data_IF_180987865539
#
_entry.id   IF_180987865539
#
_cell.length_a   1.000
_cell.length_b   1.000
_cell.length_c   1.000
_cell.angle_alpha   90.00
_cell.angle_beta   90.00
_cell.angle_gamma   90.00
#
_symmetry.space_group_name_H-M   'P 1'
#
loop_
_entity.id
_entity.type
_entity.pdbx_description
1 polymer ?
#
# COMPACT_ATOMS: atom_id res chain seq x y z
N UNK A 1 -6.01 -14.79 -1.51
CA UNK A 1 -7.33 -14.65 -0.64
C UNK A 1 -7.81 -12.78 -1.27
N UNK A 2 -9.27 -12.94 -2.14
CA UNK A 2 -9.65 -11.43 -2.54
C UNK A 2 -10.54 -10.63 -1.78
N UNK A 3 -10.70 -9.49 -1.54
CA UNK A 3 -11.75 -8.76 -1.41
C UNK A 3 -12.60 -7.85 -2.51
N UNK A 4 -13.11 -7.78 -2.49
CA UNK A 4 -14.26 -6.63 -3.87
C UNK A 4 -15.13 -5.91 -3.15
N UNK A 5 -15.17 -4.73 -2.93
CA UNK A 5 -16.02 -3.13 -2.46
C UNK A 5 -15.76 -2.56 -3.66
N UNK A 6 -17.95 -2.52 -3.86
CA UNK A 6 -18.15 -1.29 -4.56
C UNK A 6 -18.46 -0.80 -4.04
N UNK A 7 -18.39 1.03 -3.80
CA UNK A 7 -19.33 2.25 -4.23
C UNK A 7 -19.84 2.63 -4.80
N UNK A 8 -20.86 2.81 -4.98
CA UNK A 8 -21.98 3.47 -5.95
C UNK A 8 -23.05 3.72 -5.39
N UNK A 9 -23.19 5.47 -5.86
CA UNK A 9 -23.99 6.78 -5.12
C UNK A 9 -24.10 6.63 -4.00
N UNK A 10 -23.09 6.55 -2.97
CA UNK A 10 -22.36 6.48 -1.62
C UNK A 10 -22.92 5.44 -0.63
N UNK A 11 -23.27 4.15 -1.82
CA UNK A 11 -23.53 2.60 -0.81
C UNK A 11 -22.79 2.22 -1.25
N UNK A 12 -22.38 1.21 0.14
CA UNK A 12 -21.38 -0.18 -0.12
C UNK A 12 -22.30 -1.26 -0.76
N UNK A 13 -21.59 -1.97 -1.60
CA UNK A 13 -21.74 -3.37 -1.49
C UNK A 13 -20.61 -4.36 -1.72
N UNK A 14 -20.79 -5.38 -0.69
CA UNK A 14 -20.16 -6.44 -1.24
C UNK A 14 -20.31 -7.48 -2.11
N UNK A 15 -19.49 -7.97 -3.36
CA UNK A 15 -19.76 -8.32 -4.42
C UNK A 15 -18.56 -9.58 -4.50
N UNK A 16 -19.42 -10.84 -4.52
CA UNK A 16 -18.11 -12.13 -4.27
C UNK A 16 -18.21 -12.14 -6.19
N UNK A 17 -19.17 -11.93 -6.56
CA UNK A 17 -18.47 -12.54 -8.61
C UNK A 17 -18.02 -11.55 -9.12
N UNK A 18 -16.77 -11.84 -9.23
CA UNK A 18 -15.74 -11.41 -9.49
C UNK A 18 -15.78 -10.86 -10.97
N UNK A 19 -16.81 -11.80 -12.27
CA UNK A 19 -17.41 -11.45 -13.43
C UNK A 19 -18.03 -10.18 -13.38
N UNK A 20 -18.56 -9.59 -12.59
CA UNK A 20 -19.28 -8.26 -12.59
C UNK A 20 -18.46 -7.06 -12.44
N UNK A 21 -17.21 -6.87 -12.51
CA UNK A 21 -16.05 -5.92 -12.56
C UNK A 21 -16.29 -4.83 -13.73
N UNK A 22 -16.30 -5.40 -15.04
CA UNK A 22 -16.54 -4.69 -16.36
C UNK A 22 -17.81 -4.35 -16.19
N UNK A 23 -18.79 -4.67 -15.22
CA UNK A 23 -20.02 -3.21 -15.46
C UNK A 23 -19.85 -2.55 -14.50
N UNK A 24 -19.27 -2.61 -13.09
CA UNK A 24 -18.77 -1.67 -12.20
C UNK A 24 -17.72 -0.60 -12.66
N UNK A 25 -16.61 -0.99 -13.68
CA UNK A 25 -15.84 -0.23 -14.20
C UNK A 25 -16.53 0.53 -15.63
N UNK A 26 -17.57 0.25 -15.94
CA UNK A 26 -18.10 1.08 -16.84
C UNK A 26 -18.66 2.33 -16.60
N UNK A 27 -19.79 2.03 -15.31
CA UNK A 27 -20.26 3.25 -14.38
C UNK A 27 -19.05 4.50 -13.63
N UNK A 28 -19.21 5.40 -14.20
CA UNK A 28 -18.14 6.72 -13.84
C UNK A 28 -18.84 6.78 -11.85
N UNK A 29 -19.94 6.55 -11.65
CA UNK A 29 -20.48 6.94 -10.26
C UNK A 29 -20.36 5.49 -9.58
N UNK A 30 -19.87 4.27 -9.71
CA UNK A 30 -19.05 3.54 -9.08
C UNK A 30 -17.09 3.69 -8.54
N UNK A 31 -17.56 3.27 -7.56
CA UNK A 31 -15.67 3.18 -6.98
C UNK A 31 -15.38 1.90 -6.85
N UNK A 32 -14.82 0.72 -7.67
CA UNK A 32 -14.25 -0.16 -7.35
C UNK A 32 -13.04 -0.56 -6.27
N UNK A 33 -12.75 -1.36 -5.26
CA UNK A 33 -11.55 -1.84 -4.54
C UNK A 33 -11.72 -2.89 -4.70
N UNK A 34 -10.59 -4.03 -5.49
CA UNK A 34 -10.23 -5.03 -5.49
C UNK A 34 -9.45 -5.15 -4.48
N UNK A 35 -8.86 -6.01 -3.25
CA UNK A 35 -7.60 -6.27 -2.59
C UNK A 35 -7.08 -7.54 -3.00
N UNK A 36 -6.09 -8.07 -3.24
CA UNK A 36 -5.67 -9.31 -3.64
C UNK A 36 -4.35 -9.66 -2.57
N UNK A 37 -4.70 -11.01 -1.76
CA UNK A 37 -3.17 -10.89 -1.13
C UNK A 37 -2.49 -12.65 -1.73
N UNK A 38 -1.43 -12.37 -2.51
CA UNK A 38 -0.84 -13.66 -3.19
C UNK A 38 -1.69 -14.00 -4.49
N UNK A 39 -2.11 -13.59 -5.48
CA UNK A 39 -2.90 -14.04 -6.11
C UNK A 39 -2.51 -14.86 -6.84
N UNK A 40 -3.27 -16.08 -7.58
CA UNK A 40 -3.13 -16.60 -8.13
C UNK A 40 -3.35 -16.60 -9.79
N UNK A 41 -3.08 -17.82 -10.65
CA UNK A 41 -2.92 -17.69 -11.60
C UNK A 41 -4.49 -17.19 -12.46
N UNK A 42 -5.36 -17.52 -11.96
CA UNK A 42 -6.59 -17.11 -12.21
C UNK A 42 -7.11 -15.45 -12.01
N UNK A 43 -6.89 -15.52 -10.55
CA UNK A 43 -6.74 -13.59 -10.22
C UNK A 43 -5.96 -12.99 -11.32
N UNK A 44 -5.07 -13.54 -11.39
CA UNK A 44 -4.08 -12.55 -12.47
C UNK A 44 -4.51 -13.15 -14.03
N UNK A 45 -5.43 -14.11 -14.40
CA UNK A 45 -5.58 -13.69 -15.30
C UNK A 45 -6.74 -12.34 -15.70
N UNK A 46 -7.63 -12.60 -14.35
CA UNK A 46 -8.57 -11.45 -14.50
C UNK A 46 -8.07 -10.12 -14.34
N UNK A 47 -7.18 -9.58 -13.79
CA UNK A 47 -6.12 -8.47 -13.80
C UNK A 47 -5.91 -7.88 -15.33
N UNK A 48 -5.81 -9.14 -16.78
CA UNK A 48 -5.47 -8.68 -17.56
C UNK A 48 -6.69 -8.88 -18.30
N UNK A 49 -7.54 -9.37 -18.10
CA UNK A 49 -8.77 -9.86 -18.99
C UNK A 49 -10.19 -8.71 -18.46
N UNK A 50 -9.95 -8.43 -17.39
CA UNK A 50 -11.56 -7.35 -17.41
C UNK A 50 -10.80 -5.96 -16.73
N UNK A 51 -9.47 -5.83 -16.35
CA UNK A 51 -8.98 -4.44 -16.05
C UNK A 51 -7.82 -4.06 -17.50
N UNK A 52 -7.57 -5.13 -18.65
CA UNK A 52 -6.71 -4.55 -19.77
C UNK A 52 -5.27 -4.31 -19.16
N UNK A 53 -4.85 -5.17 -17.79
CA UNK A 53 -3.65 -4.46 -17.71
C UNK A 53 -2.31 -4.95 -18.42
N UNK A 54 -1.09 -3.80 -18.15
CA UNK A 54 -0.31 -4.62 -19.44
C UNK A 54 0.31 -6.13 -18.77
N UNK A 55 0.65 -6.77 -19.24
CA UNK A 55 1.58 -7.92 -18.84
C UNK A 55 2.51 -7.92 -18.10
N UNK A 56 3.36 -6.73 -18.40
CA UNK A 56 4.95 -6.42 -17.81
C UNK A 56 4.48 -5.48 -16.24
N UNK A 57 3.02 -5.02 -16.34
CA UNK A 57 2.63 -3.99 -15.14
C UNK A 57 2.27 -5.25 -13.99
N UNK A 58 1.29 -6.38 -14.38
CA UNK A 58 1.61 -7.26 -13.97
C UNK A 58 2.51 -7.90 -13.15
N UNK A 59 3.36 -8.39 -14.22
CA UNK A 59 4.43 -9.16 -13.56
C UNK A 59 5.55 -8.40 -12.84
N UNK A 60 5.57 -7.08 -12.88
CA UNK A 60 5.95 -6.31 -11.92
C UNK A 60 5.50 -6.08 -10.34
N UNK A 61 3.92 -6.16 -10.36
CA UNK A 61 2.89 -5.79 -9.63
C UNK A 61 2.83 -7.68 -8.50
N UNK A 62 3.08 -8.86 -9.48
CA UNK A 62 3.43 -10.00 -8.51
C UNK A 62 4.73 -10.35 -8.56
N UNK A 63 5.50 -9.52 -8.68
CA UNK A 63 6.92 -9.84 -8.19
C UNK A 63 7.39 -9.42 -6.87
N UNK A 64 7.96 -10.51 -5.94
CA UNK A 64 8.79 -9.85 -4.76
C UNK A 64 9.99 -8.76 -4.88
N UNK A 65 9.72 -7.96 -4.37
CA UNK A 65 10.92 -6.87 -4.10
C UNK A 65 11.61 -5.50 -4.95
N UNK A 66 10.57 -5.18 -5.60
CA UNK A 66 10.55 -4.07 -6.58
C UNK A 66 10.78 -2.73 -5.46
N UNK A 67 11.24 -2.13 -6.38
CA UNK A 67 11.85 -0.64 -5.71
C UNK A 67 10.89 0.41 -5.85
N UNK A 68 10.42 0.81 -5.02
CA UNK A 68 9.40 1.95 -5.08
C UNK A 68 9.03 2.78 -6.39
N UNK A 69 8.01 2.98 -6.79
CA UNK A 69 8.05 3.60 -8.23
C UNK A 69 6.33 4.34 -8.51
N UNK A 70 6.62 5.02 -9.54
CA UNK A 70 5.11 4.76 -10.08
C UNK A 70 5.33 4.73 -11.54
N UNK A 71 4.72 4.22 -12.13
CA UNK A 71 4.71 3.96 -13.65
C UNK A 71 3.31 4.19 -14.37
N UNK A 72 3.17 4.65 -15.35
CA UNK A 72 2.42 5.62 -15.88
C UNK A 72 1.87 4.43 -16.99
N UNK A 73 0.64 4.04 -17.24
CA UNK A 73 -0.25 2.62 -18.40
C UNK A 73 -0.92 4.16 -19.31
N UNK A 74 -1.90 3.59 -19.87
CA UNK A 74 -2.95 3.88 -21.09
C UNK A 74 -4.17 3.79 -20.08
N UNK A 75 -4.38 4.46 -19.59
CA UNK A 75 -5.59 4.91 -18.54
C UNK A 75 -5.60 4.62 -17.14
N UNK A 76 -4.31 4.25 -16.29
CA UNK A 76 -4.05 3.77 -15.32
C UNK A 76 -2.51 3.89 -15.07
N UNK A 77 -2.26 3.80 -13.79
CA UNK A 77 -0.67 4.12 -12.98
C UNK A 77 -0.58 2.77 -12.32
N UNK A 78 0.33 2.15 -12.05
CA UNK A 78 1.06 1.20 -11.25
C UNK A 78 1.83 1.78 -10.03
N UNK A 79 1.72 2.00 -9.30
CA UNK A 79 2.48 2.20 -8.41
C UNK A 79 3.11 0.76 -6.81
N UNK A 80 4.59 1.20 -6.66
CA UNK A 80 4.92 -0.12 -5.92
C UNK A 80 5.45 0.97 -4.81
N UNK A 81 4.81 0.81 -3.14
CA UNK A 81 4.70 1.50 -2.38
C UNK A 81 5.03 0.03 -1.67
N UNK A 82 5.42 0.41 -0.07
CA UNK A 82 6.00 -0.42 1.30
C UNK A 82 4.78 0.02 1.80
N UNK A 83 4.40 -0.82 3.23
CA UNK A 83 4.45 -0.70 4.97
C UNK A 83 5.43 -1.39 5.13
N UNK A 84 5.56 -0.40 6.56
CA UNK A 84 6.49 -1.23 7.74
C UNK A 84 6.00 -1.74 9.02
N UNK A 85 6.37 -2.70 9.44
CA UNK A 85 5.74 -3.31 10.86
C UNK A 85 7.12 -3.94 11.49
N UNK A 86 6.98 -3.99 12.61
CA UNK A 86 7.90 -4.68 13.88
C UNK A 86 7.12 -6.00 13.69
N UNK A 87 8.00 -6.88 13.60
CA UNK A 87 7.92 -8.47 13.91
C UNK A 87 8.21 -9.28 15.04
N UNK A 88 7.34 -10.09 15.42
CA UNK A 88 7.77 -10.87 17.03
C UNK A 88 9.01 -11.23 17.52
N UNK A 89 9.67 -10.80 16.57
CA UNK A 89 11.58 -10.59 16.78
C UNK A 89 12.20 -9.05 17.01
N UNK A 90 10.95 -8.35 17.32
CA UNK A 90 11.52 -6.44 17.38
C UNK A 90 12.35 -6.26 16.11
N UNK A 91 12.23 -6.75 15.06
CA UNK A 91 12.54 -6.20 13.71
C UNK A 91 11.60 -5.78 12.81
N UNK A 92 12.12 -4.74 12.05
CA UNK A 92 11.49 -4.01 11.24
C UNK A 92 11.42 -4.96 10.02
N UNK A 93 10.49 -5.18 9.29
CA UNK A 93 9.93 -5.89 8.59
C UNK A 93 9.06 -5.01 7.53
N UNK A 94 9.69 -5.32 5.93
CA UNK A 94 8.76 -4.26 4.75
C UNK A 94 8.03 -5.41 4.27
N UNK A 95 6.79 -4.47 4.19
CA UNK A 95 5.81 -5.73 2.98
C UNK A 95 5.34 -4.46 1.85
N UNK A 96 5.52 -5.15 0.77
CA UNK A 96 5.04 -4.05 -0.58
C UNK A 96 3.66 -4.30 -0.62
N UNK A 97 3.01 -3.07 -1.28
CA UNK A 97 1.56 -3.21 -1.53
C UNK A 97 1.88 -2.18 -2.94
N UNK A 98 1.69 -2.95 -3.87
CA UNK A 98 1.64 -2.84 -5.54
C UNK A 98 0.07 -2.62 -5.50
N UNK A 99 0.10 -0.95 -6.26
CA UNK A 99 -1.24 -0.36 -6.31
C UNK A 99 -1.65 0.00 -8.26
N UNK A 100 -2.69 -0.37 -8.45
CA UNK A 100 -3.25 -0.22 -9.79
C UNK A 100 -4.08 1.19 -9.44
N UNK A 101 -4.49 1.74 -10.07
CA UNK A 101 -5.14 3.47 -9.75
C UNK A 101 -5.72 3.59 -11.39
N UNK A 102 -6.63 3.66 -11.64
CA UNK A 102 -7.45 4.04 -12.63
C UNK A 102 -8.23 4.87 -11.94
N UNK A 103 -9.18 5.53 -13.49
CA UNK A 103 -10.26 6.51 -13.10
C UNK A 103 -11.46 6.40 -11.95
N UNK A 104 -11.88 5.43 -12.25
CA UNK A 104 -12.80 4.96 -10.72
C UNK A 104 -12.66 3.28 -10.07
N UNK A 105 -11.28 2.80 -10.30
CA UNK A 105 -10.64 1.92 -9.27
C UNK A 105 -9.66 1.68 -8.84
N UNK A 106 -9.41 1.17 -7.65
CA UNK A 106 -8.45 0.74 -6.89
C UNK A 106 -7.90 -0.75 -7.58
N UNK A 107 -6.96 -1.04 -6.91
CA UNK A 107 -6.41 -2.94 -6.94
C UNK A 107 -5.87 -2.86 -6.27
N UNK A 108 -5.23 -3.36 -5.26
CA UNK A 108 -4.29 -3.83 -4.30
C UNK A 108 -3.30 -4.91 -4.37
N UNK A 109 -2.61 -5.48 -4.67
CA UNK A 109 -1.57 -6.99 -4.65
C UNK A 109 -0.86 -6.47 -3.50
N UNK A 110 -0.71 -7.99 -2.34
CA UNK A 110 -0.05 -7.70 -1.21
C UNK A 110 0.31 -9.80 -0.78
N UNK A 111 1.27 -9.12 -0.17
CA UNK A 111 1.98 -10.88 -0.42
C UNK A 111 1.80 -11.14 1.43
N UNK A 112 1.15 -10.42 2.20
CA UNK A 112 1.12 -10.50 3.60
C UNK A 112 0.11 -9.50 4.31
N UNK A 113 -0.27 -9.61 5.64
CA UNK A 113 -1.32 -8.89 5.84
C UNK A 113 -0.56 -7.05 5.97
N UNK A 114 -1.52 -6.24 5.57
CA UNK A 114 -0.94 -5.08 6.14
C UNK A 114 -2.33 -4.05 6.67
N UNK A 115 -2.16 -3.70 7.73
CA UNK A 115 -3.04 -3.01 8.85
C UNK A 115 -3.61 -1.96 7.96
N UNK A 116 -2.75 -0.99 7.44
CA UNK A 116 -3.18 0.32 6.96
C UNK A 116 -4.44 0.34 5.72
N UNK A 117 -4.11 -0.60 5.19
CA UNK A 117 -5.29 -0.99 4.15
C UNK A 117 -6.52 -1.49 4.71
N UNK A 118 -6.82 -2.44 5.54
CA UNK A 118 -7.62 -2.70 6.34
C UNK A 118 -8.61 -1.40 6.78
N UNK A 119 -7.36 -0.75 7.74
CA UNK A 119 -8.18 0.16 8.08
C UNK A 119 -8.21 1.69 7.77
N UNK A 120 -7.60 2.08 6.18
CA UNK A 120 -8.39 2.99 5.55
C UNK A 120 -9.41 2.52 4.80
N UNK A 121 -10.02 0.80 4.58
CA UNK A 121 -11.08 0.29 4.32
C UNK A 121 -12.37 0.30 5.11
N UNK A 122 -12.07 0.27 6.34
CA UNK A 122 -12.99 0.60 7.32
C UNK A 122 -13.28 1.91 7.41
N UNK A 123 -12.55 3.00 7.47
CA UNK A 123 -12.45 4.54 6.84
C UNK A 123 -13.11 4.55 5.94
N UNK A 124 -13.46 4.21 4.88
CA UNK A 124 -13.79 4.02 3.74
C UNK A 124 -15.28 3.40 3.71
N UNK A 125 -15.63 2.99 4.55
CA UNK A 125 -16.99 2.54 4.56
C UNK A 125 -17.71 2.83 5.62
N UNK A 126 -17.12 3.53 6.31
CA UNK A 126 -17.90 4.62 7.58
C UNK A 126 -19.27 5.66 6.85
N UNK A 127 -20.05 5.81 7.81
CA UNK A 127 -21.40 6.93 7.17
C UNK A 127 -20.34 8.16 7.01
N UNK A 128 -20.95 8.76 6.40
CA UNK A 128 -20.43 9.93 5.19
C UNK A 128 -18.68 10.21 5.13
N UNK A 129 -18.54 8.85 5.03
CA UNK A 129 -16.95 8.68 5.17
C UNK A 129 -16.47 9.83 3.85
N UNK A 130 -15.35 10.68 4.34
CA UNK A 130 -14.87 11.87 3.45
C UNK A 130 -14.19 11.14 2.22
N UNK A 131 -13.77 10.18 2.47
CA UNK A 131 -13.30 9.72 0.51
C UNK A 131 -14.02 9.78 -0.04
N UNK A 132 -15.30 9.50 -0.42
CA UNK A 132 -16.61 8.72 -1.14
C UNK A 132 -16.56 8.36 -2.33
N UNK A 133 -16.75 8.45 -4.08
CA UNK A 133 -16.57 7.49 -4.87
C UNK A 133 -15.64 8.55 -5.23
N UNK A 134 -14.51 8.81 -4.93
CA UNK A 134 -13.23 9.72 -5.37
C UNK A 134 -11.66 8.79 -5.56
N UNK A 135 -10.74 7.99 -6.69
CA UNK A 135 -10.07 7.28 -6.62
C UNK A 135 -8.99 7.99 -5.51
N UNK A 136 -8.60 9.07 -5.94
CA UNK A 136 -7.62 9.75 -5.77
C UNK A 136 -7.52 10.28 -4.16
N UNK A 137 -9.04 10.76 -3.65
CA UNK A 137 -8.92 10.59 -1.97
C UNK A 137 -9.06 9.17 -1.45
N UNK A 138 -9.25 7.94 -2.14
CA UNK A 138 -9.23 6.53 -1.72
C UNK A 138 -7.60 6.65 -1.08
N UNK A 139 -6.84 6.70 -2.60
CA UNK A 139 -5.68 6.62 -2.41
C UNK A 139 -4.87 7.26 -1.71
N UNK A 140 -5.01 8.36 -1.63
CA UNK A 140 -4.40 9.37 -0.62
C UNK A 140 -4.73 8.91 0.48
N UNK A 141 -6.01 8.56 1.05
CA UNK A 141 -6.12 7.69 2.25
C UNK A 141 -5.34 7.02 2.87
N UNK A 142 -5.32 6.03 1.79
CA UNK A 142 -4.33 5.03 1.98
C UNK A 142 -2.75 5.12 2.53
N UNK A 143 -2.23 6.17 1.38
CA UNK A 143 -0.84 6.79 1.54
C UNK A 143 -0.42 7.04 2.59
N UNK A 144 -1.50 8.44 3.08
CA UNK A 144 -1.99 8.94 4.35
C UNK A 144 -1.44 7.91 5.36
N UNK A 145 -2.44 6.73 5.75
CA UNK A 145 -2.14 6.45 6.27
C UNK A 145 -0.89 5.25 6.88
N UNK A 146 -0.24 4.44 5.52
CA UNK A 146 1.00 4.31 5.88
C UNK A 146 2.27 5.10 6.20
N UNK A 147 2.32 6.88 5.97
CA UNK A 147 3.27 7.30 5.91
C UNK A 147 3.14 7.32 7.56
N UNK A 148 1.65 7.88 7.92
CA UNK A 148 1.47 8.04 9.85
C UNK A 148 1.95 6.50 10.76
N UNK A 149 2.07 5.54 9.79
CA UNK A 149 2.50 4.48 10.80
C UNK A 149 3.81 3.92 10.47
N UNK A 150 4.80 4.84 9.50
CA UNK A 150 6.36 5.50 9.63
C UNK A 150 6.82 5.72 10.90
N UNK A 151 5.73 7.30 11.18
CA UNK A 151 6.02 7.70 12.38
C UNK A 151 5.80 7.11 13.48
N UNK A 152 4.76 6.20 13.93
CA UNK A 152 4.44 5.23 14.73
C UNK A 152 5.92 4.65 15.15
N UNK A 153 6.20 3.56 14.21
CA UNK A 153 7.63 2.85 13.60
C UNK A 153 8.71 3.87 14.33
N UNK A 154 8.85 4.81 14.25
CA UNK A 154 9.98 6.07 14.71
C UNK A 154 10.52 6.21 15.66
N UNK A 155 9.16 6.04 16.65
CA UNK A 155 8.97 6.93 18.14
C UNK A 155 9.25 5.21 18.19
N UNK A 156 9.12 4.08 17.74
CA UNK A 156 9.50 2.99 19.16
C UNK A 156 11.15 2.53 18.59
N UNK A 157 11.64 3.28 17.39
CA UNK A 157 12.78 3.21 16.88
C UNK A 157 13.89 3.74 18.27
N UNK A 158 13.82 5.42 18.28
CA UNK A 158 14.35 6.14 19.34
C UNK A 158 13.85 5.35 20.80
N UNK A 159 12.57 4.92 21.08
CA UNK A 159 13.08 4.14 22.93
C UNK A 159 13.32 3.15 22.61
N UNK A 160 13.79 2.58 21.43
CA UNK A 160 14.76 0.94 21.37
C UNK A 160 16.82 1.76 21.66
N UNK A 161 16.82 2.75 20.70
CA UNK A 161 17.81 3.59 21.22
C UNK A 161 17.96 3.99 22.38
N UNK A 162 17.53 4.48 23.40
CA UNK A 162 17.52 5.07 24.57
C UNK A 162 18.00 3.60 25.55
N UNK A 163 16.74 2.59 25.46
CA UNK A 163 16.94 1.55 26.02
C UNK A 163 18.52 1.22 25.66
N UNK A 164 19.28 1.29 24.68
CA UNK A 164 20.52 0.63 24.35
C UNK A 164 20.89 1.25 25.09
N UNK A 165 21.16 2.60 24.85
CA UNK A 165 22.21 3.54 25.56
C UNK A 165 22.21 3.14 27.08
N UNK A 166 20.99 2.97 27.68
CA UNK A 166 21.06 3.08 29.08
C UNK A 166 21.62 1.45 29.30
N UNK A 167 21.48 0.36 28.84
CA UNK A 167 22.39 -1.12 28.91
C UNK A 167 24.07 -0.84 28.87
N UNK A 168 23.98 0.34 27.47
CA UNK A 168 25.78 0.13 27.91
C UNK A 168 26.48 1.29 28.59
N UNK A 169 25.70 2.32 29.10
CA UNK A 169 26.45 3.12 30.40
C UNK A 169 25.69 2.45 31.73
N UNK A 170 25.13 1.75 31.87
CA UNK A 170 25.01 1.20 32.72
C UNK A 170 26.18 -0.19 33.06
N UNK A 171 25.61 -0.83 32.37
CA UNK A 171 27.16 -2.61 32.46
C UNK A 171 26.94 -3.00 31.02
N UNK A 172 27.87 -2.56 30.31
CA UNK A 172 28.18 -2.65 28.92
C UNK A 172 28.44 -4.73 28.82
N UNK A 173 27.21 -4.76 27.92
CA UNK A 173 27.26 -5.84 27.94
C UNK A 173 27.44 -6.59 26.00
N UNK A 174 28.45 -7.73 25.93
CA UNK A 174 28.36 -8.17 24.13
C UNK A 174 27.71 -8.04 23.73
N UNK A 175 26.52 -8.72 23.70
CA UNK A 175 25.31 -8.37 23.36
C UNK A 175 24.54 -7.07 23.32
N UNK A 176 25.03 -6.23 23.37
CA UNK A 176 24.58 -4.92 22.86
C UNK A 176 25.15 -4.39 21.64
N UNK A 177 26.34 -5.07 21.66
CA UNK A 177 26.83 -4.69 20.52
C UNK A 177 26.00 -5.36 19.05
N UNK A 178 25.38 -6.39 19.43
CA UNK A 178 24.37 -6.79 18.14
C UNK A 178 23.35 -6.87 17.91
N UNK A 179 22.65 -5.71 19.12
CA UNK A 179 21.44 -4.89 19.02
C UNK A 179 21.73 -3.61 18.08
N UNK A 180 22.96 -2.79 18.44
CA UNK A 180 23.11 -2.02 17.85
C UNK A 180 23.47 -2.46 16.13
N UNK A 181 23.72 -3.55 15.81
CA UNK A 181 24.02 -4.10 14.20
C UNK A 181 22.44 -4.35 13.91
N UNK A 182 21.60 -4.89 14.48
CA UNK A 182 20.13 -5.20 13.95
C UNK A 182 19.75 -3.90 13.89
N UNK A 183 19.77 -2.74 15.13
CA UNK A 183 19.01 -1.39 14.81
C UNK A 183 19.29 -0.70 13.65
N UNK A 184 20.92 -0.95 13.38
CA UNK A 184 21.47 -0.42 11.69
C UNK A 184 20.91 -0.85 10.77
N UNK A 185 20.81 -2.11 10.98
CA UNK A 185 20.33 -3.00 9.90
C UNK A 185 18.39 -2.50 9.29
N UNK A 186 17.74 -2.57 10.74
CA UNK A 186 16.24 -2.22 10.48
C UNK A 186 16.38 -0.79 10.12
N UNK A 187 17.06 0.13 10.26
CA UNK A 187 17.41 1.55 10.14
C UNK A 187 17.78 2.05 8.74
N UNK A 188 18.75 0.99 7.59
CA UNK A 188 18.79 1.22 6.69
C UNK A 188 18.06 0.26 6.01
N UNK A 189 16.82 -0.67 6.08
CA UNK A 189 16.28 -1.34 5.67
C UNK A 189 14.99 -0.12 5.29
N UNK A 190 14.36 0.28 6.00
CA UNK A 190 13.71 1.53 6.52
C UNK A 190 13.87 2.52 5.18
N UNK A 191 14.84 2.94 5.20
CA UNK A 191 15.69 3.93 4.42
C UNK A 191 15.70 3.64 2.87
N UNK A 192 16.18 2.49 3.00
CA UNK A 192 16.00 1.89 1.60
C UNK A 192 14.05 1.54 0.74
N UNK A 193 13.67 1.84 1.73
CA UNK A 193 11.74 1.82 1.39
C UNK A 193 11.49 3.17 1.17
N UNK A 194 11.76 4.05 2.48
CA UNK A 194 10.85 4.86 2.46
C UNK A 194 11.65 6.71 1.67
N UNK A 195 12.99 6.45 1.42
CA UNK A 195 13.46 7.26 0.65
C UNK A 195 13.08 7.63 -0.99
N UNK A 196 13.04 6.60 -1.33
CA UNK A 196 12.45 6.21 -2.86
C UNK A 196 10.74 6.62 -3.28
N UNK A 197 10.30 6.37 -1.98
CA UNK A 197 8.63 6.50 -1.68
C UNK A 197 8.20 7.92 -2.03
N UNK A 198 9.43 8.52 -1.24
CA UNK A 198 9.00 10.18 -1.09
C UNK A 198 9.23 10.91 -3.04
N UNK A 199 10.14 10.56 -3.87
CA UNK A 199 9.51 10.70 -5.08
C UNK A 199 8.76 10.02 -5.69
N UNK A 200 8.07 9.14 -5.54
CA UNK A 200 6.80 8.12 -5.83
C UNK A 200 5.58 9.68 -5.34
N UNK A 201 5.90 9.94 -4.34
CA UNK A 201 4.46 10.72 -3.31
C UNK A 201 4.93 12.13 -4.46
N UNK A 202 5.97 12.74 -4.48
CA UNK A 202 6.05 13.97 -5.22
C UNK A 202 5.86 13.82 -6.72
N UNK A 203 6.30 11.80 -7.46
CA UNK A 203 5.26 12.44 -9.05
C UNK A 203 3.86 12.26 -8.70
N UNK A 204 2.99 11.75 -7.92
CA UNK A 204 1.59 12.06 -6.82
C UNK A 204 1.44 13.53 -7.23
N UNK A 205 1.89 14.33 -6.47
CA UNK A 205 1.76 15.57 -6.14
C UNK A 205 2.07 17.14 -7.65
N UNK A 206 2.63 16.42 -8.07
CA UNK A 206 3.52 17.02 -9.40
C UNK A 206 2.14 17.22 -10.61
N UNK A 207 1.14 16.46 -10.23
CA UNK A 207 -0.06 16.44 -11.27
C UNK A 207 0.33 15.80 -12.92
N UNK A 208 1.40 15.25 -12.53
CA UNK A 208 1.17 14.60 -14.12
C UNK A 208 0.15 13.03 -14.23
N UNK A 209 -0.02 13.19 -13.51
CA UNK A 209 -1.38 11.84 -13.34
C UNK A 209 -2.75 12.87 -13.47
N UNK A 210 -2.68 11.95 -15.05
CA UNK A 210 -4.21 12.49 -15.75
C UNK A 210 -5.29 12.15 -15.12
N UNK A 211 -5.43 10.61 -14.41
CA UNK A 211 -6.42 10.18 -13.80
C UNK A 211 -6.75 10.88 -12.69
N UNK A 212 -5.78 11.72 -11.82
CA UNK A 212 -6.57 12.87 -11.08
C UNK A 212 -7.13 14.39 -11.76
N UNK A 213 -7.27 14.15 -13.16
CA UNK A 213 -8.39 15.62 -13.82
C UNK A 213 -9.70 15.07 -13.72
N UNK A 214 -10.21 14.66 -12.91
CA UNK A 214 -11.41 14.91 -12.77
C UNK A 214 -12.23 16.42 -13.42
N UNK A 215 -13.09 17.06 -13.77
CA UNK A 215 -13.89 18.01 -14.02
C UNK A 215 -14.14 18.63 -12.79
#
# INVERSE_FOLDING_TARGET
>A
MHTLHVCRTGTFHNVDDLSTISDYLADPHALVWLDLESPDDAEVALLRDEFEFHPLAIEDAVRDHERPKVDSYDGYYLLIFYSALYDDGNQILLQSLNLFVGSNYLVSIRHGPISELHETMVRWHAPNAPIGENTTRLLHALLDTIVDNYFTLMDRVVDRVEELEDTIFGRFREDSIQDIFRLKKDLLLLRRAVAPERDVLNMLLRQEMAVFQGP
#
